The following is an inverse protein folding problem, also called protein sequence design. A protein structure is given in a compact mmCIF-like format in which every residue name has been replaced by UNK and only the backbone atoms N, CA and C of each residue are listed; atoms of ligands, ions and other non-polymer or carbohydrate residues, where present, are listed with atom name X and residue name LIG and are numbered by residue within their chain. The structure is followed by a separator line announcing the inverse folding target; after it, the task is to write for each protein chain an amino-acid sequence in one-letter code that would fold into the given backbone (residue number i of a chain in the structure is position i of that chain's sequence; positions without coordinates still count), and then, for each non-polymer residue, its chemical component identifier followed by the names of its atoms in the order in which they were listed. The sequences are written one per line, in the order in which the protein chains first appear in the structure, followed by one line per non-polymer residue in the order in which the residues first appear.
data_IF_793170861206
#
_entry.id   IF_793170861206
#
_cell.length_a   1.000
_cell.length_b   1.000
_cell.length_c   1.000
_cell.angle_alpha   90.00
_cell.angle_beta   90.00
_cell.angle_gamma   90.00
#
_symmetry.space_group_name_H-M   'P 1'
#
loop_
_entity.id
_entity.type
_entity.pdbx_description
1 polymer ?
#
# COMPACT_ATOMS: atom_id res chain seq x y z
N UNK A 1 -13.68 9.52 -0.90
CA UNK A 1 -12.88 8.74 0.37
C UNK A 1 -12.34 8.27 -0.55
N UNK A 2 -11.23 8.09 -0.02
CA UNK A 2 -10.14 7.30 -0.45
C UNK A 2 -10.23 5.47 0.09
N UNK A 3 -10.05 4.68 -0.93
CA UNK A 3 -9.92 3.43 -0.60
C UNK A 3 -8.49 2.53 -0.44
N UNK A 4 -8.54 2.17 0.41
CA UNK A 4 -7.05 1.36 0.83
C UNK A 4 -7.64 -0.26 0.54
N UNK A 5 -6.86 -0.79 -0.01
CA UNK A 5 -6.65 -2.38 -0.05
C UNK A 5 -5.77 -2.94 1.16
N UNK A 6 -5.78 -3.23 2.10
CA UNK A 6 -5.43 -4.28 3.12
C UNK A 6 -5.13 -5.52 2.61
N UNK A 7 -3.45 -6.24 2.19
CA UNK A 7 -3.55 -7.26 2.34
C UNK A 7 -2.74 -7.83 3.69
N UNK A 8 -3.17 -8.84 4.47
CA UNK A 8 -2.40 -9.53 5.44
C UNK A 8 -2.92 -10.87 5.74
N UNK A 9 -1.76 -11.63 5.87
CA UNK A 9 -2.12 -13.11 6.15
C UNK A 9 -3.00 -13.34 7.53
N UNK A 10 -2.08 -13.19 8.72
CA UNK A 10 -3.07 -13.24 9.91
C UNK A 10 -4.06 -12.16 9.86
N UNK A 11 -5.58 -13.69 10.34
CA UNK A 11 -6.56 -12.61 10.24
C UNK A 11 -6.97 -11.74 11.73
N UNK A 12 -6.15 -11.91 12.39
CA UNK A 12 -5.70 -11.32 13.63
C UNK A 12 -5.93 -9.36 13.64
N UNK A 13 -4.52 -9.99 12.78
CA UNK A 13 -3.88 -8.34 12.16
C UNK A 13 -4.70 -7.52 11.10
N UNK A 14 -5.38 -8.48 9.86
CA UNK A 14 -5.94 -7.68 9.23
C UNK A 14 -7.44 -7.19 9.68
N UNK A 15 -7.94 -7.95 11.10
CA UNK A 15 -9.28 -7.51 11.57
C UNK A 15 -8.73 -6.01 12.51
N UNK A 16 -7.64 -5.98 12.51
CA UNK A 16 -7.37 -4.73 14.09
C UNK A 16 -6.75 -3.62 12.87
N UNK A 17 -5.79 -4.06 11.64
CA UNK A 17 -5.55 -2.84 10.98
C UNK A 17 -6.57 -2.63 10.04
N UNK A 18 -7.99 -3.19 9.48
CA UNK A 18 -8.64 -2.48 9.05
C UNK A 18 -9.87 -1.50 9.79
N UNK A 19 -9.67 -2.07 11.31
CA UNK A 19 -10.49 -1.50 12.12
C UNK A 19 -10.01 0.13 12.82
N UNK A 20 -8.71 0.29 12.59
CA UNK A 20 -7.79 1.65 12.56
C UNK A 20 -8.13 2.33 11.39
N UNK A 21 -7.35 1.49 10.19
CA UNK A 21 -7.54 2.04 8.80
C UNK A 21 -9.37 3.06 8.51
N UNK A 22 -10.14 2.36 9.14
CA UNK A 22 -11.69 2.85 9.14
C UNK A 22 -12.14 3.85 9.98
N UNK A 23 -11.16 3.88 11.13
CA UNK A 23 -11.29 5.21 12.26
C UNK A 23 -10.99 6.30 11.40
N UNK A 24 -9.82 6.28 10.42
CA UNK A 24 -9.86 7.48 9.99
C UNK A 24 -10.15 7.66 8.95
N UNK A 25 -11.49 7.05 8.65
CA UNK A 25 -12.37 7.75 7.86
C UNK A 25 -12.42 7.16 6.26
N UNK A 26 -11.05 6.02 5.52
CA UNK A 26 -10.98 5.36 4.96
C UNK A 26 -12.34 4.26 4.22
N UNK A 27 -12.26 3.86 3.28
CA UNK A 27 -12.94 2.81 2.64
C UNK A 27 -11.69 1.74 2.74
N UNK A 28 -12.21 0.14 3.27
CA UNK A 28 -11.02 -0.49 3.25
C UNK A 28 -11.43 -1.56 2.54
N UNK A 29 -10.91 -2.36 1.72
CA UNK A 29 -11.05 -3.38 1.33
C UNK A 29 -10.06 -4.39 1.57
N UNK A 30 -10.52 -5.68 1.74
CA UNK A 30 -9.25 -6.76 2.70
C UNK A 30 -9.14 -7.76 2.03
N UNK A 31 -7.96 -8.12 1.90
CA UNK A 31 -7.48 -10.06 1.24
C UNK A 31 -6.44 -10.15 2.34
N UNK A 32 -6.56 -11.58 2.71
CA UNK A 32 -5.58 -12.35 2.73
C UNK A 32 -4.57 -13.21 2.26
N UNK A 33 -4.00 -12.34 0.91
CA UNK A 33 -3.40 -13.13 0.06
C UNK A 33 -3.25 -11.97 -1.19
N UNK A 34 -2.05 -12.18 -2.09
CA UNK A 34 -1.96 -11.27 -3.41
C UNK A 34 -2.98 -11.72 -3.99
N UNK A 35 -3.44 -13.39 -4.32
CA UNK A 35 -4.08 -13.62 -5.15
C UNK A 35 -5.28 -13.28 -5.29
N UNK A 36 -5.83 -13.36 -3.63
CA UNK A 36 -7.59 -12.05 -2.99
C UNK A 36 -7.25 -11.12 -3.32
N UNK A 37 -6.10 -10.16 -3.42
CA UNK A 37 -5.88 -8.99 -3.52
C UNK A 37 -5.99 -8.98 -4.87
N UNK A 38 -5.38 -9.59 -5.68
CA UNK A 38 -5.37 -9.58 -7.26
C UNK A 38 -7.27 -10.10 -7.87
N UNK A 39 -7.96 -10.43 -6.80
CA UNK A 39 -9.55 -10.68 -7.11
C UNK A 39 -10.18 -9.52 -7.67
N UNK A 40 -10.12 -8.81 -5.74
CA UNK A 40 -10.37 -7.79 -5.36
C UNK A 40 -10.48 -6.52 -6.04
N UNK A 41 -9.19 -6.30 -6.58
CA UNK A 41 -8.65 -5.36 -7.62
C UNK A 41 -9.42 -5.29 -9.12
N UNK A 42 -9.57 -6.47 -9.41
CA UNK A 42 -10.60 -6.79 -11.10
C UNK A 42 -11.78 -6.69 -10.73
N UNK A 43 -12.00 -7.29 -9.89
CA UNK A 43 -13.76 -6.64 -9.27
C UNK A 43 -14.35 -5.45 -8.76
N UNK A 44 -13.21 -4.64 -8.51
CA UNK A 44 -14.12 -3.59 -7.61
C UNK A 44 -13.79 -2.26 -9.02
N UNK A 45 -15.46 -1.81 -8.88
CA UNK A 45 -15.30 -0.96 -10.16
C UNK A 45 -15.31 0.30 -9.34
N UNK A 46 -14.25 0.57 -8.58
CA UNK A 46 -14.13 2.33 -7.94
C UNK A 46 -12.11 2.60 -8.12
N UNK A 47 -11.81 3.46 -7.99
CA UNK A 47 -10.57 3.25 -7.68
C UNK A 47 -9.91 2.88 -6.40
N UNK A 48 -8.85 2.27 -6.39
CA UNK A 48 -7.99 1.47 -5.58
C UNK A 48 -7.38 2.58 -5.36
N UNK A 49 -6.72 3.68 -4.03
CA UNK A 49 -5.66 4.85 -4.08
C UNK A 49 -4.73 4.00 -3.57
N UNK A 50 -4.66 3.39 -2.58
CA UNK A 50 -3.70 2.63 -1.75
C UNK A 50 -3.87 1.26 -1.11
N UNK A 51 -2.36 0.46 -1.70
CA UNK A 51 -2.34 -1.02 -1.10
C UNK A 51 -1.93 -1.00 -0.34
N UNK A 52 -2.22 -1.10 1.38
CA UNK A 52 -0.36 -1.44 2.30
C UNK A 52 -0.85 -3.23 2.19
N UNK A 53 0.36 -3.67 2.21
CA UNK A 53 0.90 -4.84 3.09
C UNK A 53 2.00 -4.86 3.56
N UNK A 54 2.46 -6.22 3.67
CA UNK A 54 3.68 -6.32 4.59
C UNK A 54 5.03 -6.62 3.03
N UNK A 55 6.35 -6.03 3.35
CA UNK A 55 7.57 -6.53 2.33
C UNK A 55 7.38 -7.80 2.20
N UNK A 56 7.59 -8.30 0.94
CA UNK A 56 8.44 -9.83 1.12
C UNK A 56 9.79 -10.08 0.63
N UNK A 57 10.49 -10.88 0.81
CA UNK A 57 11.68 -11.16 1.03
C UNK A 57 11.94 -11.20 -0.89
N UNK A 58 11.13 -11.50 -1.04
CA UNK A 58 11.15 -11.83 -2.80
C UNK A 58 10.90 -9.93 -3.24
N UNK A 59 11.74 -9.45 -3.53
CA UNK A 59 11.43 -8.46 -4.23
C UNK A 59 11.09 -8.44 -5.41
N UNK A 60 11.17 -9.41 -6.33
CA UNK A 60 10.94 -9.13 -7.95
C UNK A 60 9.13 -9.62 -8.00
N UNK A 61 9.02 -10.75 -7.33
CA UNK A 61 7.34 -10.68 -7.01
C UNK A 61 6.46 -9.63 -6.94
N UNK A 62 7.02 -9.02 -5.52
CA UNK A 62 6.27 -7.82 -5.09
C UNK A 62 6.16 -6.50 -6.33
N UNK A 63 7.04 -6.44 -7.08
CA UNK A 63 7.28 -5.67 -8.52
C UNK A 63 6.84 -6.00 -9.13
N UNK A 64 6.33 -7.15 -9.77
CA UNK A 64 5.66 -7.75 -10.99
C UNK A 64 4.61 -7.15 -10.23
N UNK A 65 3.89 -7.76 -9.18
CA UNK A 65 2.28 -7.60 -8.36
C UNK A 65 1.62 -6.03 -8.66
N UNK A 66 2.64 -5.23 -8.58
CA UNK A 66 2.32 -3.93 -8.45
C UNK A 66 2.74 -3.57 -10.26
N UNK A 67 3.39 -3.66 -10.85
CA UNK A 67 3.13 -3.42 -12.48
C UNK A 67 1.64 -3.89 -12.53
N UNK A 68 1.48 -5.13 -12.51
CA UNK A 68 0.67 -5.87 -13.21
C UNK A 68 -0.73 -4.56 -12.43
N UNK A 69 -0.94 -4.29 -11.50
CA UNK A 69 -1.72 -3.96 -10.46
C UNK A 69 -1.99 -2.09 -11.37
N UNK A 70 -1.00 -1.87 -11.60
CA UNK A 70 -1.32 -0.35 -12.49
C UNK A 70 -1.89 -0.54 -13.53
N UNK A 71 -2.44 -1.54 -14.43
CA UNK A 71 -2.72 -1.59 -15.22
C UNK A 71 -4.14 -2.02 -15.29
N UNK A 72 -4.50 -2.05 -14.39
CA UNK A 72 -6.03 -1.95 -13.69
C UNK A 72 -6.27 -0.55 -12.61
N UNK A 73 -5.36 -0.42 -12.00
CA UNK A 73 -5.67 1.18 -11.01
C UNK A 73 -4.36 1.81 -11.42
N UNK A 74 -4.28 2.99 -12.64
CA UNK A 74 -3.07 3.47 -13.15
C UNK A 74 -2.44 4.35 -11.84
N UNK A 75 -3.61 4.78 -10.86
CA UNK A 75 -2.79 5.73 -9.70
C UNK A 75 -2.85 4.90 -8.48
N UNK A 76 -2.44 4.03 -8.47
CA UNK A 76 -2.29 3.01 -7.44
C UNK A 76 -0.94 3.08 -6.44
N UNK A 77 -1.16 3.77 -5.13
CA UNK A 77 0.17 3.94 -4.55
C UNK A 77 0.41 2.63 -3.29
N UNK A 78 1.51 2.39 -2.84
CA UNK A 78 2.15 1.55 -1.76
C UNK A 78 2.56 1.66 -1.02
N UNK A 79 1.81 1.16 0.28
CA UNK A 79 2.37 1.55 1.90
C UNK A 79 3.06 -0.04 2.24
N UNK A 80 4.40 -0.43 2.30
CA UNK A 80 4.87 -1.09 2.29
C UNK A 80 5.24 -1.23 4.29
N UNK A 81 4.75 -2.38 4.74
CA UNK A 81 5.28 -2.59 6.22
C UNK A 81 6.28 -3.45 6.26
N UNK A 82 7.20 -2.97 6.91
CA UNK A 82 8.72 -4.15 7.23
C UNK A 82 9.17 -3.95 8.50
N UNK A 83 9.84 -4.84 8.94
CA UNK A 83 10.62 -4.95 10.07
C UNK A 83 11.72 -4.63 9.92
N UNK A 84 12.65 -4.01 8.67
CA UNK A 84 14.01 -3.24 8.54
C UNK A 84 13.40 -1.37 8.81
N UNK A 85 14.53 -1.04 8.46
CA UNK A 85 14.04 0.32 8.93
C UNK A 85 14.17 0.94 7.25
N UNK A 86 12.86 1.86 7.42
CA UNK A 86 12.63 2.43 6.23
C UNK A 86 13.60 2.95 5.19
N UNK A 87 14.42 3.77 5.31
CA UNK A 87 15.50 4.16 4.87
C UNK A 87 16.12 2.88 4.28
N UNK A 88 16.55 2.06 4.60
CA UNK A 88 17.37 0.77 4.15
C UNK A 88 16.66 0.38 3.15
N UNK A 89 14.87 -0.18 3.46
CA UNK A 89 14.37 -0.24 2.32
C UNK A 89 13.58 0.15 1.02
N UNK A 90 13.86 1.70 1.54
CA UNK A 90 13.85 2.77 0.53
C UNK A 90 15.48 2.32 -0.73
N UNK A 91 16.22 2.31 -0.23
CA UNK A 91 17.90 2.19 -0.61
C UNK A 91 17.71 0.62 -1.52
N UNK A 92 16.53 -0.34 -1.18
CA UNK A 92 16.78 -1.79 -1.86
C UNK A 92 15.85 -2.13 -2.68
N UNK A 93 14.41 -1.79 -2.47
CA UNK A 93 13.08 -1.82 -3.35
C UNK A 93 13.35 -0.43 -4.69
N UNK A 94 13.23 -1.16 -5.57
CA UNK A 94 12.44 -0.06 -6.69
C UNK A 94 11.15 -0.60 -6.75
N UNK A 95 10.27 0.14 -6.38
CA UNK A 95 8.88 0.32 -6.74
C UNK A 95 8.77 0.98 -8.09
N UNK A 96 7.54 0.22 -8.81
CA UNK A 96 6.65 0.85 -10.22
C UNK A 96 5.73 1.86 -9.74
N UNK A 97 5.50 2.04 -8.55
CA UNK A 97 4.50 2.72 -8.12
C UNK A 97 5.16 3.96 -6.98
N UNK A 98 4.51 4.96 -6.79
CA UNK A 98 4.39 6.01 -5.25
C UNK A 98 4.76 4.89 -4.19
N UNK A 99 5.69 4.73 -3.68
CA UNK A 99 5.19 3.99 -2.61
C UNK A 99 6.17 4.75 -1.21
N UNK A 100 6.13 4.28 0.02
CA UNK A 100 6.75 4.34 1.27
C UNK A 100 6.82 3.07 2.09
N UNK A 101 7.34 3.05 2.80
CA UNK A 101 7.93 1.84 3.94
C UNK A 101 7.82 2.41 5.76
N UNK A 102 6.91 2.00 6.29
CA UNK A 102 6.88 1.90 7.26
C UNK A 102 7.39 0.58 8.56
N UNK A 103 8.48 1.29 9.33
CA UNK A 103 8.69 -0.25 10.15
C UNK A 103 7.98 -0.05 11.41
N UNK A 104 7.73 -0.98 11.24
CA UNK A 104 6.83 -2.37 12.42
C UNK A 104 8.34 -2.34 14.02
N UNK A 105 7.39 -2.01 15.51
CA UNK A 105 6.36 -1.03 15.29
C UNK A 105 6.10 0.08 15.35
N UNK A 106 4.76 0.46 14.59
CA UNK A 106 4.38 1.86 14.35
C UNK A 106 3.40 2.16 15.61
N UNK A 107 3.15 3.55 15.64
CA UNK A 107 2.38 4.19 16.04
C UNK A 107 1.07 4.22 15.18
N UNK A 108 -0.48 4.63 15.48
CA UNK A 108 -1.58 5.15 14.89
C UNK A 108 -1.20 6.19 14.21
N UNK A 109 -0.47 6.74 14.91
CA UNK A 109 -0.88 8.27 13.97
C UNK A 109 0.68 8.33 13.31
N UNK A 110 1.62 7.71 13.48
CA UNK A 110 2.74 6.86 12.28
C UNK A 110 1.98 6.61 10.90
N UNK A 111 1.29 5.81 11.35
CA UNK A 111 0.52 4.80 10.10
C UNK A 111 -0.45 5.94 9.21
N UNK A 112 -1.10 6.87 10.17
CA UNK A 112 -2.07 7.57 9.68
C UNK A 112 -1.47 8.88 8.80
N UNK A 113 -0.21 9.27 9.41
CA UNK A 113 0.52 10.28 8.88
C UNK A 113 1.26 9.72 7.07
N UNK A 114 1.76 8.25 7.12
CA UNK A 114 2.15 7.80 6.19
C UNK A 114 1.37 7.80 5.31
N UNK A 115 -0.35 7.01 5.37
CA UNK A 115 -1.26 6.92 4.17
C UNK A 115 -1.21 8.59 4.06
N UNK A 116 -1.33 9.43 4.87
CA UNK A 116 -1.80 11.00 4.41
C UNK A 116 -0.69 11.33 2.86
N UNK A 117 0.60 11.29 3.58
CA UNK A 117 1.75 11.96 2.50
C UNK A 117 1.63 10.66 1.55
N UNK A 118 1.16 9.93 0.97
CA UNK A 118 0.91 9.40 -0.16
C UNK A 118 -0.22 9.50 -0.72
N UNK A 119 -1.18 9.51 0.09
CA UNK A 119 -2.21 10.12 -1.09
C UNK A 119 -2.96 11.45 -1.19
N UNK A 120 -1.99 12.65 -0.53
CA UNK A 120 -1.63 13.81 -0.48
C UNK A 120 -0.43 14.18 -0.85
N UNK A 121 0.49 13.42 -1.45
CA UNK A 121 1.59 13.41 -2.09
C UNK A 121 1.67 13.81 -3.60
N UNK A 122 2.47 13.76 -4.32
CA UNK A 122 2.81 14.89 -5.18
C UNK A 122 2.35 14.04 -6.19
N UNK A 123 1.15 14.37 -6.82
CA UNK A 123 0.74 14.52 -8.75
C UNK A 123 1.86 15.34 -8.78
N UNK A 124 2.27 17.28 -8.22
CA UNK A 124 4.01 17.56 -8.18
C UNK A 124 4.78 16.53 -8.73
N UNK A 125 4.78 15.33 -7.42
CA UNK A 125 6.02 15.02 -7.48
C UNK A 125 6.02 13.82 -8.59
N UNK A 126 5.11 13.38 -9.10
CA UNK A 126 4.99 12.32 -10.02
C UNK A 126 4.72 13.35 -11.71
N UNK A 127 4.36 14.43 -11.67
CA UNK A 127 4.55 15.20 -13.04
C UNK A 127 6.46 15.71 -12.86
N UNK A 128 6.90 15.97 -11.66
CA UNK A 128 8.82 16.66 -11.69
C UNK A 128 9.39 15.05 -12.37
N UNK A 129 8.64 14.08 -11.63
CA UNK A 129 9.51 12.60 -12.07
C UNK A 129 9.78 12.47 -13.53
N UNK A 130 8.46 13.24 -14.05
CA UNK A 130 8.96 12.81 -15.84
C UNK A 130 9.76 14.40 -16.91
N UNK A 131 10.73 14.97 -15.67
CA UNK A 131 11.83 15.33 -16.68
C UNK A 131 13.04 14.69 -16.16
#
# INVERSE_FOLDING_TARGET
METVLLIETDPANLVALAMVLRSFGYTVLEADSRGEAWSVCAEHQGTIHLIMMETSPDHDIVYEFFTRLQLIHPQIRALLLTDASSARMAEKFAMPCECSFLQRPFRADALADAIKGLLDGPKARAVSAAW
#
